data_IF_186472531900
#
_entry.id   IF_186472531900
#
_cell.length_a   1.000
_cell.length_b   1.000
_cell.length_c   1.000
_cell.angle_alpha   90.00
_cell.angle_beta   90.00
_cell.angle_gamma   90.00
#
_symmetry.space_group_name_H-M   'P 1'
#
loop_
_entity.id
_entity.type
_entity.pdbx_description
1 polymer ?
#
# COMPACT_ATOMS: atom_id res chain seq x y z
N UNK A 1 9.56 -13.03 -24.17
CA UNK A 1 8.91 -11.51 -24.03
C UNK A 1 8.92 -11.03 -22.92
N UNK A 2 9.62 -10.15 -22.56
CA UNK A 2 9.21 -8.94 -20.93
C UNK A 2 7.85 -7.97 -21.46
N UNK A 3 7.23 -8.29 -20.47
CA UNK A 3 6.00 -7.49 -20.11
C UNK A 3 5.70 -6.90 -18.99
N UNK A 4 5.13 -5.79 -19.22
CA UNK A 4 4.89 -5.09 -17.73
C UNK A 4 3.23 -4.32 -18.02
N UNK A 5 2.63 -5.19 -17.04
CA UNK A 5 1.03 -3.72 -17.19
C UNK A 5 1.17 -3.24 -15.63
N UNK A 6 0.66 -2.10 -15.80
CA UNK A 6 0.45 -1.27 -14.51
C UNK A 6 -1.00 -0.88 -14.59
N UNK A 7 -1.36 -0.12 -13.43
CA UNK A 7 -2.99 0.49 -13.41
C UNK A 7 -2.15 2.19 -13.81
N UNK A 8 -2.89 3.23 -13.87
CA UNK A 8 -2.82 4.53 -13.98
C UNK A 8 -2.09 5.25 -13.20
N UNK A 9 -1.89 4.84 -11.41
CA UNK A 9 -1.74 5.25 -10.61
C UNK A 9 0.24 4.71 -10.77
N UNK A 10 0.67 4.29 -11.08
CA UNK A 10 1.96 3.68 -11.30
C UNK A 10 2.70 4.58 -11.86
N UNK A 11 2.59 5.34 -12.86
CA UNK A 11 2.92 6.60 -13.93
C UNK A 11 4.42 7.21 -13.17
N UNK A 12 4.36 7.51 -11.68
CA UNK A 12 5.79 7.84 -11.32
C UNK A 12 6.98 6.79 -11.44
N UNK A 13 6.53 5.89 -11.19
CA UNK A 13 7.60 4.33 -11.32
C UNK A 13 7.61 3.53 -12.69
N UNK A 14 6.73 3.40 -13.43
CA UNK A 14 6.22 2.92 -14.76
C UNK A 14 7.82 2.93 -15.33
N UNK A 15 8.45 4.03 -16.17
CA UNK A 15 9.69 3.91 -16.57
C UNK A 15 10.82 3.01 -16.10
N UNK A 16 11.01 3.25 -14.70
CA UNK A 16 11.78 2.88 -13.94
C UNK A 16 12.05 1.81 -14.49
N UNK A 17 10.78 0.94 -13.63
CA UNK A 17 10.32 -0.17 -13.98
C UNK A 17 11.01 -1.07 -15.74
N UNK A 18 10.36 -0.33 -16.40
CA UNK A 18 10.74 -0.85 -17.54
C UNK A 18 12.21 -1.00 -17.70
N UNK A 19 13.03 0.30 -17.42
CA UNK A 19 14.48 0.35 -17.70
C UNK A 19 15.18 -0.57 -17.45
N UNK A 20 14.57 -1.02 -16.13
CA UNK A 20 15.55 -1.75 -15.22
C UNK A 20 15.16 -3.41 -15.94
N UNK A 21 13.77 -4.08 -16.35
CA UNK A 21 13.54 -5.05 -16.82
C UNK A 21 14.14 -4.79 -18.81
N UNK A 22 14.25 -3.94 -19.28
CA UNK A 22 15.33 -3.75 -20.36
C UNK A 22 16.76 -4.21 -19.94
N UNK A 23 17.12 -3.90 -18.96
CA UNK A 23 18.79 -4.14 -18.58
C UNK A 23 19.05 -5.24 -17.87
N UNK A 24 17.76 -6.47 -17.84
CA UNK A 24 17.65 -7.59 -17.14
C UNK A 24 17.85 -7.68 -15.66
N UNK A 25 17.15 -7.09 -15.38
CA UNK A 25 16.58 -6.83 -13.67
C UNK A 25 16.14 -7.95 -13.47
N UNK A 26 15.55 -8.81 -12.66
CA UNK A 26 14.96 -9.74 -12.21
C UNK A 26 12.70 -8.69 -11.61
N UNK A 27 11.80 -9.48 -11.67
CA UNK A 27 10.60 -8.62 -12.35
C UNK A 27 10.30 -8.31 -10.85
N UNK A 28 9.95 -9.16 -9.82
CA UNK A 28 9.86 -8.27 -8.57
C UNK A 28 11.09 -6.87 -8.27
N UNK A 29 12.20 -7.60 -8.38
CA UNK A 29 13.17 -6.05 -7.67
C UNK A 29 12.81 -4.98 -9.02
N UNK A 30 12.72 -5.36 -9.79
CA UNK A 30 12.38 -4.03 -11.16
C UNK A 30 10.81 -3.06 -10.45
N UNK A 31 9.99 -4.16 -10.38
CA UNK A 31 8.84 -3.53 -9.74
C UNK A 31 8.55 -2.98 -8.30
N UNK A 32 9.07 -3.49 -7.39
CA UNK A 32 9.62 -3.05 -6.11
C UNK A 32 10.22 -1.45 -6.51
N UNK A 33 11.22 -1.88 -7.03
CA UNK A 33 12.03 0.08 -7.63
C UNK A 33 11.04 1.16 -7.49
N UNK A 34 10.43 0.50 -8.96
CA UNK A 34 9.27 1.61 -9.43
C UNK A 34 8.59 1.71 -8.69
N UNK A 35 7.37 1.16 -8.13
CA UNK A 35 6.42 1.24 -6.55
C UNK A 35 6.99 2.44 -5.89
N UNK A 36 8.42 1.78 -5.46
CA UNK A 36 8.68 2.84 -3.83
C UNK A 36 9.19 4.15 -4.86
N UNK A 37 8.75 4.56 -6.26
CA UNK A 37 8.49 5.89 -6.66
C UNK A 37 7.54 6.55 -6.71
N UNK A 38 6.65 5.16 -6.98
CA UNK A 38 4.82 6.22 -6.44
C UNK A 38 4.82 6.16 -5.18
N UNK A 39 4.99 5.82 -4.00
CA UNK A 39 4.84 5.83 -2.54
C UNK A 39 5.14 7.23 -2.12
N UNK A 40 6.54 7.44 -3.07
CA UNK A 40 6.77 8.51 -2.61
C UNK A 40 6.17 9.95 -3.09
N UNK A 41 5.72 9.66 -4.29
CA UNK A 41 5.03 10.65 -4.98
C UNK A 41 3.67 11.58 -4.32
N UNK A 42 4.12 12.79 -4.32
CA UNK A 42 3.26 13.09 -3.19
C UNK A 42 1.81 13.75 -4.17
N UNK A 43 1.93 13.92 -5.57
CA UNK A 43 0.34 13.83 -6.49
C UNK A 43 -0.28 12.46 -6.44
N UNK A 44 0.30 11.61 -6.26
CA UNK A 44 -0.25 10.04 -6.20
C UNK A 44 -1.10 10.11 -4.78
N UNK A 45 -2.55 10.16 -4.72
CA UNK A 45 -3.34 10.81 -3.57
C UNK A 45 -4.02 9.32 -2.68
N UNK A 46 -3.65 8.34 -3.43
CA UNK A 46 -3.98 7.09 -2.61
C UNK A 46 -2.72 5.76 -2.15
N UNK A 47 -1.53 6.42 -3.01
CA UNK A 47 -0.61 5.82 -1.95
C UNK A 47 0.66 6.34 -1.23
N UNK A 48 1.27 5.88 -0.08
CA UNK A 48 2.14 6.45 -0.08
C UNK A 48 2.02 7.70 0.63
N UNK A 49 3.64 8.68 0.76
CA UNK A 49 3.23 9.79 1.21
C UNK A 49 2.14 11.18 0.64
N UNK A 50 2.00 11.01 -0.62
CA UNK A 50 0.51 11.41 -0.92
C UNK A 50 -0.74 11.33 -1.01
N UNK A 51 -0.56 9.77 -0.22
CA UNK A 51 -1.89 9.26 0.27
C UNK A 51 -2.79 9.67 1.44
N UNK A 52 -4.11 9.46 1.83
CA UNK A 52 -4.87 9.85 2.62
C UNK A 52 -4.92 9.15 4.20
N UNK A 53 -4.26 9.35 5.29
CA UNK A 53 -4.66 8.79 6.79
C UNK A 53 -6.09 8.62 7.03
N UNK A 54 -5.82 7.88 8.02
CA UNK A 54 -6.59 7.06 8.74
C UNK A 54 -7.80 8.49 9.36
N UNK A 55 -8.82 7.75 10.29
CA UNK A 55 -9.14 8.86 11.03
C UNK A 55 -8.68 9.67 12.12
N UNK A 56 -7.50 9.21 12.77
CA UNK A 56 -6.92 9.79 13.67
C UNK A 56 -5.66 10.44 12.97
N UNK A 57 -5.44 10.63 11.68
CA UNK A 57 -4.30 11.50 10.90
C UNK A 57 -3.10 10.65 11.39
N UNK A 58 -3.31 9.44 10.93
CA UNK A 58 -1.80 8.65 10.79
C UNK A 58 -1.82 8.09 9.85
N UNK A 59 -0.74 7.82 8.88
CA UNK A 59 -0.74 7.10 7.38
C UNK A 59 -0.17 5.41 8.19
N UNK A 60 -1.20 4.37 7.60
CA UNK A 60 -0.94 3.12 7.58
C UNK A 60 -0.62 2.93 5.98
N UNK A 61 -0.62 1.56 5.81
CA UNK A 61 0.21 1.19 4.07
C UNK A 61 -0.10 -0.08 3.88
N UNK A 62 -0.31 -0.79 3.08
CA UNK A 62 -0.75 -2.01 2.71
C UNK A 62 -0.27 -2.19 1.77
N UNK A 63 0.88 -3.32 1.84
CA UNK A 63 1.32 -3.78 0.04
C UNK A 63 1.67 -5.73 -0.19
N UNK A 64 1.31 -5.94 -0.97
CA UNK A 64 2.12 -7.33 -1.31
C UNK A 64 2.83 -7.69 -2.30
N UNK A 65 3.42 -8.41 -2.40
CA UNK A 65 4.65 -8.94 -3.34
C UNK A 65 4.22 -10.71 -3.60
N UNK A 66 4.02 -10.95 -5.01
CA UNK A 66 3.90 -12.76 -5.19
C UNK A 66 4.93 -12.75 -5.96
N UNK A 67 5.58 -14.01 -6.53
CA UNK A 67 6.47 -14.37 -7.28
C UNK A 67 5.23 -15.29 -7.64
N UNK A 68 4.94 -15.27 -8.96
CA UNK A 68 3.59 -16.54 -9.63
C UNK A 68 4.53 -18.00 -10.66
N UNK A 69 6.46 -17.66 -10.23
CA UNK A 69 6.76 -18.69 -10.36
C UNK A 69 7.20 -19.68 -9.28
N UNK A 70 7.23 -19.25 -8.39
CA UNK A 70 8.17 -20.13 -6.84
C UNK A 70 6.36 -20.27 -6.21
N UNK A 71 5.59 -19.06 -6.47
CA UNK A 71 4.08 -19.30 -5.53
C UNK A 71 4.69 -18.64 -4.41
N UNK A 72 6.27 -18.08 -3.88
CA UNK A 72 6.29 -16.98 -2.47
C UNK A 72 5.73 -16.41 -2.68
N UNK A 73 5.40 -15.84 -1.37
CA UNK A 73 4.12 -14.10 -0.83
C UNK A 73 4.89 -13.70 -0.01
N UNK A 74 5.20 -12.46 0.06
CA UNK A 74 5.22 -11.73 1.18
C UNK A 74 4.38 -10.29 1.30
N UNK A 75 3.66 -9.80 2.50
CA UNK A 75 2.52 -9.14 2.65
C UNK A 75 2.57 -8.16 3.37
N UNK A 76 2.03 -7.08 3.67
CA UNK A 76 2.44 -6.50 4.88
C UNK A 76 1.12 -5.22 4.91
N UNK A 77 0.32 -4.84 6.24
CA UNK A 77 -0.83 -4.63 6.14
C UNK A 77 -1.16 -3.57 7.38
N UNK A 78 -1.74 -2.46 7.23
CA UNK A 78 -1.80 -1.73 8.30
C UNK A 78 -0.33 -0.69 9.18
N UNK A 79 0.95 -0.70 8.16
CA UNK A 79 1.65 -0.90 8.81
C UNK A 79 2.17 0.69 8.69
N UNK A 80 2.20 1.60 10.16
CA UNK A 80 2.73 2.99 10.53
C UNK A 80 3.51 3.40 9.75
N UNK A 81 3.32 4.38 9.26
CA UNK A 81 4.77 5.45 9.16
C UNK A 81 6.08 4.92 8.44
N UNK A 82 5.74 3.85 7.29
CA UNK A 82 6.54 3.14 6.63
C UNK A 82 6.66 3.35 5.46
N UNK A 83 7.89 3.93 4.35
CA UNK A 83 7.72 4.05 3.30
C UNK A 83 9.65 3.66 3.20
N UNK A 84 9.44 2.74 1.50
CA UNK A 84 8.75 2.00 1.03
C UNK A 84 7.94 1.04 1.49
N UNK A 85 6.85 0.95 1.56
CA UNK A 85 5.99 -0.28 1.81
C UNK A 85 5.82 -1.46 1.35
N UNK A 86 6.10 -1.53 -0.19
CA UNK A 86 5.94 -2.49 -1.09
C UNK A 86 7.62 -2.67 -0.93
N UNK A 87 8.91 -2.62 -0.67
CA UNK A 87 9.90 -3.67 -0.23
C UNK A 87 9.85 -3.66 0.81
N UNK A 88 9.15 -3.47 1.96
CA UNK A 88 9.32 -4.21 3.43
C UNK A 88 8.07 -5.42 2.97
N UNK A 89 7.57 -5.28 2.38
CA UNK A 89 6.27 -6.62 1.62
C UNK A 89 7.52 -7.22 1.26
N UNK A 90 8.20 -7.01 0.69
CA UNK A 90 9.25 -7.91 -0.50
C UNK A 90 10.56 -8.35 0.41
N UNK A 91 10.57 -7.77 1.74
CA UNK A 91 11.57 -8.32 2.36
C UNK A 91 11.17 -9.49 3.47
N UNK A 92 8.80 -9.27 3.86
CA UNK A 92 8.79 -10.69 4.57
C UNK A 92 8.56 -11.31 3.45
N UNK A 93 8.81 -11.91 2.50
CA UNK A 93 8.72 -12.79 1.77
C UNK A 93 10.31 -13.36 1.17
N UNK A 94 11.17 -12.21 1.58
CA UNK A 94 12.42 -13.00 1.33
C UNK A 94 13.13 -13.82 2.98
N UNK A 95 13.01 -13.00 3.87
CA UNK A 95 13.46 -13.54 5.02
C UNK A 95 12.83 -14.17 6.21
N UNK A 96 11.05 -14.15 5.94
CA UNK A 96 10.28 -14.67 7.22
C UNK A 96 9.65 -16.05 6.36
N UNK A 97 9.55 -17.03 7.19
CA UNK A 97 9.01 -18.30 6.91
C UNK A 97 7.19 -17.84 7.43
N UNK A 98 6.91 -16.48 7.47
CA UNK A 98 5.27 -15.87 7.38
C UNK A 98 5.01 -14.94 5.78
N UNK A 99 3.73 -15.49 5.70
CA UNK A 99 3.26 -14.78 4.48
C UNK A 99 3.19 -13.13 5.06
N UNK A 100 2.76 -13.18 5.89
CA UNK A 100 2.08 -11.62 6.29
C UNK A 100 2.30 -11.68 8.07
N UNK A 101 2.71 -9.76 7.43
CA UNK A 101 2.60 -9.14 8.92
C UNK A 101 2.20 -7.73 8.72
N UNK A 102 1.22 -7.58 9.73
CA UNK A 102 0.68 -6.54 10.05
C UNK A 102 0.64 -5.64 11.08
N UNK A 103 0.02 -4.20 11.52
CA UNK A 103 0.99 -3.17 12.35
C UNK A 103 1.96 -3.05 12.91
N UNK A 104 1.91 -2.81 14.38
CA UNK A 104 3.31 -2.79 15.03
C UNK A 104 4.42 -4.09 14.86
N UNK A 105 4.16 -5.21 14.60
CA UNK A 105 4.87 -6.65 14.27
C UNK A 105 5.33 -6.14 12.86
N UNK A 106 4.75 -5.76 11.92
CA UNK A 106 5.37 -5.15 10.66
C UNK A 106 6.36 -3.88 10.79
N UNK A 107 6.07 -3.53 11.78
CA UNK A 107 6.56 -1.78 11.49
C UNK A 107 8.00 -1.88 12.47
N UNK A 108 7.79 -3.42 13.52
CA UNK A 108 9.12 -4.22 14.00
C UNK A 108 10.12 -4.49 13.04
N UNK A 109 9.66 -5.36 12.80
CA UNK A 109 10.29 -6.01 11.26
C UNK A 109 11.02 -4.89 10.26
N UNK A 110 10.47 -3.78 9.64
CA UNK A 110 10.48 -2.50 9.27
C UNK A 110 12.48 -1.61 9.56
N UNK A 111 11.84 -2.18 11.15
CA UNK A 111 13.25 -1.13 11.79
C UNK A 111 14.23 -2.27 12.17
N UNK A 112 14.44 -3.51 11.72
CA UNK A 112 15.37 -4.72 12.08
C UNK A 112 16.12 -4.77 10.89
N UNK A 113 15.09 -4.41 9.54
CA UNK A 113 15.29 -4.68 8.23
C UNK A 113 16.06 -3.28 7.87
N UNK A 114 16.20 -2.18 8.76
CA UNK A 114 16.82 -0.88 8.42
C UNK A 114 15.86 0.33 7.42
N UNK A 115 14.76 0.25 7.96
CA UNK A 115 13.75 0.96 7.10
C UNK A 115 13.63 2.15 8.26
N UNK A 116 13.68 3.36 7.59
CA UNK A 116 13.29 4.98 8.09
C UNK A 116 11.94 4.74 8.63
N UNK A 117 11.86 5.38 9.88
CA UNK A 117 10.80 5.59 10.21
C UNK A 117 10.01 6.85 10.35
N UNK A 118 9.43 7.42 9.43
CA UNK A 118 9.32 8.89 9.22
C UNK A 118 7.76 9.28 9.16
N UNK A 119 7.90 11.41 9.43
CA UNK A 119 6.76 11.41 9.02
C UNK A 119 6.24 11.15 7.55
N UNK A 120 5.08 10.54 7.06
CA UNK A 120 4.41 10.12 5.58
C UNK A 120 3.34 10.30 5.85
N UNK A 121 3.02 11.74 6.81
CA UNK A 121 1.96 12.68 6.26
C UNK A 121 2.14 13.85 5.57
N UNK A 122 1.33 13.53 4.43
CA UNK A 122 1.53 15.05 3.22
C UNK A 122 0.98 16.56 3.95
N UNK A 123 1.29 17.45 3.91
CA UNK A 123 0.81 18.74 4.54
C UNK A 123 -0.59 18.86 4.34
N UNK A 124 -0.77 18.55 2.75
CA UNK A 124 -2.06 19.00 2.33
C UNK A 124 -3.33 17.54 2.57
N UNK A 125 -2.46 16.30 3.00
CA UNK A 125 -3.36 15.64 3.08
C UNK A 125 -3.90 15.69 4.61
N UNK A 126 -3.11 16.42 5.59
CA UNK A 126 -3.35 16.74 6.64
C UNK A 126 -4.18 17.78 6.69
N UNK A 127 -4.45 18.84 6.23
CA UNK A 127 -5.37 19.85 6.23
C UNK A 127 -6.61 19.30 5.47
N UNK A 128 -6.43 18.74 4.63
CA UNK A 128 -7.95 18.20 4.05
C UNK A 128 -8.32 16.78 4.92
N UNK A 129 -7.77 16.29 5.48
CA UNK A 129 -7.72 15.13 6.55
C UNK A 129 -9.01 16.04 7.79
N UNK A 130 -8.36 16.98 8.37
CA UNK A 130 -8.59 18.02 9.73
C UNK A 130 -10.02 18.66 8.99
N UNK A 131 -9.86 19.34 7.99
CA UNK A 131 -11.17 20.11 7.47
C UNK A 131 -12.49 19.02 6.86
N UNK A 132 -12.11 18.16 6.45
CA UNK A 132 -13.09 16.92 6.52
C UNK A 132 -13.35 16.46 8.09
N UNK A 133 -12.54 16.23 9.02
CA UNK A 133 -13.32 15.61 10.03
C UNK A 133 -13.96 16.89 10.80
N UNK A 134 -13.48 18.07 11.25
CA UNK A 134 -14.60 18.76 11.91
C UNK A 134 -15.74 19.17 11.42
N UNK A 135 -15.96 18.56 10.36
CA UNK A 135 -17.21 19.25 9.77
C UNK A 135 -18.32 17.84 10.07
N UNK A 136 -18.02 16.67 10.83
CA UNK A 136 -19.05 15.65 10.82
C UNK A 136 -19.12 15.71 12.39
N UNK A 137 -17.60 16.41 13.17
CA UNK A 137 -17.52 16.73 14.27
C UNK A 137 -18.54 17.67 15.59
N UNK A 138 -19.13 17.55 16.51
CA UNK A 138 -19.54 18.37 17.25
C UNK A 138 -18.95 19.29 17.84
N UNK A 139 -18.48 20.16 18.03
CA UNK A 139 -17.68 21.12 19.33
C UNK A 139 -17.42 20.19 20.30
N UNK A 140 -17.68 19.92 20.78
CA UNK A 140 -17.84 18.98 22.17
C UNK A 140 -16.92 17.88 21.41
N UNK A 141 -16.89 17.49 21.07
CA UNK A 141 -16.30 16.10 19.83
C UNK A 141 -14.41 16.35 19.77
N UNK A 142 -14.59 17.94 18.81
CA UNK A 142 -13.72 18.87 18.27
C UNK A 142 -12.41 18.84 19.59
N UNK A 143 -13.16 19.24 20.85
CA UNK A 143 -12.42 19.52 21.62
C UNK A 143 -11.92 18.45 22.78
N UNK A 144 -12.65 17.28 22.39
CA UNK A 144 -12.53 15.94 23.22
C UNK A 144 -10.99 15.08 22.19
N UNK A 145 -10.73 15.42 21.22
CA UNK A 145 -11.03 14.80 20.05
C UNK A 145 -8.93 14.44 20.43
N UNK A 146 -8.60 12.80 20.38
CA UNK A 146 -9.26 11.82 20.06
C UNK A 146 -9.51 10.89 20.58
N UNK A 147 -9.63 11.03 21.82
CA UNK A 147 -10.16 10.64 22.89
C UNK A 147 -12.69 10.38 23.03
N UNK A 148 -12.48 10.43 21.63
CA UNK A 148 -14.01 10.24 21.33
C UNK A 148 -14.05 8.77 20.31
N UNK A 149 -15.24 8.17 20.22
CA UNK A 149 -15.58 7.13 19.43
C UNK A 149 -15.70 7.46 18.31
N UNK A 150 -14.89 6.60 17.58
CA UNK A 150 -14.75 6.62 16.03
C UNK A 150 -15.25 6.58 15.32
N UNK A 151 -16.38 4.84 15.92
CA UNK A 151 -17.17 4.15 14.93
C UNK A 151 -18.50 4.65 14.15
N UNK A 152 -19.14 5.58 14.85
CA UNK A 152 -20.20 6.25 14.22
C UNK A 152 -20.11 7.27 13.53
N UNK A 153 -18.83 7.97 13.51
CA UNK A 153 -18.20 9.10 12.65
C UNK A 153 -17.72 8.18 11.39
N UNK A 154 -17.27 6.90 11.19
CA UNK A 154 -16.39 6.28 10.04
C UNK A 154 -17.91 6.06 9.27
N UNK A 155 -19.39 5.85 9.67
CA UNK A 155 -20.26 5.73 8.39
C UNK A 155 -20.53 6.80 7.70
N UNK A 156 -20.26 8.01 8.68
CA UNK A 156 -20.35 9.36 7.80
C UNK A 156 -19.33 9.71 7.13
N UNK A 157 -18.16 9.34 7.14
CA UNK A 157 -16.52 10.07 6.48
C UNK A 157 -15.95 9.11 5.27
N UNK A 158 -15.81 8.14 5.79
CA UNK A 158 -15.42 6.81 4.80
C UNK A 158 -16.15 6.90 3.63
N UNK A 159 -15.99 7.19 2.75
CA UNK A 159 -16.64 6.72 1.18
C UNK A 159 -15.94 5.76 0.35
N UNK A 160 -16.41 4.16 0.53
CA UNK A 160 -15.55 3.54 -0.49
C UNK A 160 -16.14 3.52 -1.47
N UNK A 161 -16.74 4.18 -2.23
CA UNK A 161 -16.93 4.50 -3.96
C UNK A 161 -15.97 5.49 -4.26
N UNK A 162 -15.46 6.32 -3.69
CA UNK A 162 -14.97 7.56 -4.51
C UNK A 162 -13.56 7.22 -4.53
N UNK A 163 -13.42 6.55 -3.59
CA UNK A 163 -11.53 5.88 -3.70
C UNK A 163 -11.44 4.56 -4.23
N UNK A 164 -10.95 4.49 -5.50
CA UNK A 164 -10.20 3.05 -5.80
C UNK A 164 -9.01 3.67 -6.27
N UNK A 165 -7.78 2.87 -5.21
CA UNK A 165 -6.58 3.25 -5.01
C UNK A 165 -5.74 2.89 -4.67
N UNK A 166 -5.23 1.40 -5.47
CA UNK A 166 -4.01 0.71 -5.23
C UNK A 166 -3.09 0.95 -6.80
N UNK A 167 -1.96 0.92 -6.77
CA UNK A 167 -0.91 0.66 -7.41
C UNK A 167 -0.38 -0.51 -7.78
N UNK A 168 -0.77 -1.36 -9.17
CA UNK A 168 -0.58 -2.35 -9.16
C UNK A 168 0.16 -2.65 -10.36
N UNK A 169 1.57 -3.16 -10.45
CA UNK A 169 2.49 -3.10 -11.24
C UNK A 169 2.33 -5.37 -11.38
N UNK A 170 2.40 -5.59 -12.70
CA UNK A 170 2.30 -7.24 -12.82
C UNK A 170 3.36 -7.02 -13.97
N UNK A 171 4.61 -7.94 -14.15
CA UNK A 171 5.59 -8.27 -14.62
C UNK A 171 6.17 -9.48 -15.00
N UNK A 172 6.15 -9.95 -16.67
CA UNK A 172 6.91 -10.98 -16.99
C UNK A 172 8.46 -10.87 -17.24
N UNK A 173 9.25 -10.84 -16.71
CA UNK A 173 10.88 -10.91 -16.70
C UNK A 173 11.43 -11.73 -17.81
N UNK A 174 13.25 -11.72 -18.18
CA UNK A 174 13.48 -12.51 -18.87
C UNK A 174 13.69 -13.87 -19.12
N UNK A 175 13.58 -14.22 -17.67
CA UNK A 175 13.43 -15.79 -17.30
C UNK A 175 11.93 -15.98 -17.72
N UNK A 176 10.78 -15.25 -18.03
CA UNK A 176 9.47 -15.58 -17.99
C UNK A 176 8.64 -15.82 -16.77
N UNK A 177 10.11 -15.43 -15.52
CA UNK A 177 8.95 -15.31 -14.29
C UNK A 177 7.80 -14.27 -14.47
N UNK A 178 6.58 -14.69 -13.61
CA UNK A 178 5.71 -13.83 -13.62
C UNK A 178 5.66 -12.89 -12.22
N UNK A 179 5.25 -11.85 -12.06
CA UNK A 179 5.26 -11.16 -10.86
C UNK A 179 4.38 -10.29 -10.65
N UNK A 180 3.44 -10.12 -9.11
CA UNK A 180 2.75 -9.05 -9.08
C UNK A 180 3.44 -8.36 -7.92
N UNK A 181 3.39 -6.77 -7.60
CA UNK A 181 3.46 -6.16 -6.55
C UNK A 181 2.15 -4.71 -6.41
N UNK A 182 1.91 -4.85 -5.12
CA UNK A 182 0.28 -3.97 -4.50
C UNK A 182 1.19 -2.90 -3.58
N UNK A 183 0.65 -1.70 -3.48
CA UNK A 183 0.90 -0.69 -2.84
C UNK A 183 -0.53 -0.42 -2.60
N UNK A 184 -0.76 0.44 -1.45
CA UNK A 184 -2.16 1.40 -1.29
C UNK A 184 -1.88 2.03 -0.17
N UNK A 185 -2.37 3.34 0.66
CA UNK A 185 -2.44 4.02 1.55
C UNK A 185 -3.91 3.61 2.34
N UNK A 186 -4.69 2.54 1.59
CA UNK A 186 -5.93 2.37 1.98
C UNK A 186 -7.17 3.56 1.67
N UNK A 187 -8.45 3.46 2.20
CA UNK A 187 -9.17 4.32 1.90
C UNK A 187 -9.00 5.47 2.50
N UNK A 188 -9.56 6.57 2.40
CA UNK A 188 -9.69 7.79 3.03
C UNK A 188 -10.11 7.73 4.19
N UNK A 189 -9.68 8.49 5.64
CA UNK A 189 -10.48 8.37 6.41
C UNK A 189 -10.80 7.08 6.99
N UNK A 190 -9.89 5.80 6.71
CA UNK A 190 -10.26 4.73 6.95
C UNK A 190 -10.71 4.59 8.72
N UNK A 191 -10.92 3.49 9.28
CA UNK A 191 -10.87 3.09 11.20
C UNK A 191 -9.56 2.63 11.21
N UNK A 192 -8.86 3.48 11.82
CA UNK A 192 -7.27 2.89 12.58
C UNK A 192 -6.85 1.53 12.82
N UNK A 193 -5.69 0.35 11.62
CA UNK A 193 -6.38 -0.92 11.43
C UNK A 193 -6.97 -1.32 10.41
N UNK A 194 -7.77 -0.68 9.63
CA UNK A 194 -8.46 -1.19 8.80
C UNK A 194 -7.31 -2.03 7.91
N UNK A 195 -7.51 -3.47 7.42
CA UNK A 195 -6.88 -3.33 5.99
C UNK A 195 -7.35 -3.64 4.76
N UNK A 196 -7.28 -3.28 3.66
CA UNK A 196 -7.22 -3.37 2.13
C UNK A 196 -6.96 -4.96 1.88
N UNK A 197 -7.44 -4.64 0.52
CA UNK A 197 -7.64 -6.07 -0.30
C UNK A 197 -5.89 -6.70 -0.58
N UNK A 198 -5.59 -5.31 -0.69
CA UNK A 198 -3.76 -5.25 -1.37
C UNK A 198 -2.74 -6.06 -1.29
N UNK A 199 -3.12 -6.50 0.39
CA UNK A 199 -1.76 -7.53 0.77
C UNK A 199 -2.31 -8.93 0.50
N UNK A 200 -3.74 -9.31 0.58
CA UNK A 200 -4.60 -10.11 0.74
C UNK A 200 -4.16 -11.39 -0.67
N UNK A 201 -3.62 -12.50 -0.21
CA UNK A 201 -3.83 -13.73 -1.37
C UNK A 201 -5.01 -13.97 -1.17
N UNK A 202 -5.46 -13.86 -3.04
CA UNK A 202 -6.40 -14.25 -3.62
C UNK A 202 -7.64 -13.54 -3.59
N UNK A 203 -7.23 -11.87 -3.38
CA UNK A 203 -8.01 -10.97 -3.13
C UNK A 203 -7.55 -9.93 -4.33
N UNK A 204 -6.29 -9.33 -4.27
CA UNK A 204 -5.57 -8.50 -4.84
C UNK A 204 -4.26 -8.98 -5.57
N UNK A 205 -4.04 -9.93 -4.95
CA UNK A 205 -2.84 -10.80 -4.85
C UNK A 205 -3.38 -11.88 -5.75
N UNK A 206 -4.28 -12.26 -6.86
CA UNK A 206 -4.64 -13.45 -6.94
C UNK A 206 -3.72 -14.19 -8.63
N UNK A 207 -3.15 -15.28 -8.13
CA UNK A 207 -2.62 -15.87 -9.06
C UNK A 207 -3.18 -16.93 -9.56
N UNK A 208 -3.77 -16.96 -10.80
CA UNK A 208 -4.38 -17.63 -11.24
C UNK A 208 -5.18 -18.66 -10.42
N UNK A 209 -6.42 -18.91 -10.60
CA UNK A 209 -7.77 -19.76 -10.49
C UNK A 209 -7.93 -19.82 -11.66
N UNK A 210 -8.70 -20.89 -12.66
CA UNK A 210 -9.49 -20.80 -13.72
C UNK A 210 -10.73 -20.87 -12.66
N UNK A 211 -11.28 -19.37 -13.46
CA UNK A 211 -12.37 -19.35 -12.19
C UNK A 211 -13.53 -20.28 -12.73
N UNK A 212 -14.48 -20.96 -11.31
CA UNK A 212 -15.11 -21.96 -11.31
C UNK A 212 -16.58 -21.33 -12.27
N UNK A 213 -16.32 -20.67 -12.87
CA UNK A 213 -17.25 -19.66 -13.72
C UNK A 213 -17.38 -19.64 -14.90
N UNK A 214 -15.48 -20.18 -15.56
CA UNK A 214 -15.20 -20.19 -17.05
C UNK A 214 -15.83 -21.39 -17.50
#
# INVERSE_FOLDING_TARGET
>A
MKMLLANAEAWPGFDTTVDLLKQGGAGIDSMVAGIAKVEREAKVRSVGYGGWPNMLGEMEFDAGVMDGTTRDVGAVGAVPATLPVSALAHEVMKHLPHVMLTGAGARRFATERGFAIDDTLHPDSKRVWWERLQKEMTPEQQAAFPDIPLAPLSNTITDPERVRDTTVFLARDASQGLGVVTSTSGWAWKYPGRLGDSPIVGACLLYTSPSPRD
#
